data_IF_870189237425
#
_entry.id   IF_870189237425
#
_cell.length_a   1.000
_cell.length_b   1.000
_cell.length_c   1.000
_cell.angle_alpha   90.00
_cell.angle_beta   90.00
_cell.angle_gamma   90.00
#
_symmetry.space_group_name_H-M   'P 1'
#
loop_
_entity.id
_entity.type
_entity.pdbx_description
1 polymer ?
#
# COMPACT_ATOMS: atom_id res chain seq x y z
N UNK A 1 -7.61 -2.24 -14.18
CA UNK A 1 -6.10 -1.56 -14.86
C UNK A 1 -6.46 -0.36 -15.35
N UNK A 2 -7.53 0.11 -16.01
CA UNK A 2 -7.66 1.50 -16.32
C UNK A 2 -7.59 2.45 -15.52
N UNK A 3 -8.80 2.25 -14.56
CA UNK A 3 -8.40 3.16 -13.69
C UNK A 3 -7.38 3.84 -12.55
N UNK A 4 -6.11 3.19 -12.42
CA UNK A 4 -4.89 3.45 -11.59
C UNK A 4 -3.73 4.23 -12.48
N UNK A 5 -3.92 3.61 -14.02
CA UNK A 5 -3.18 4.00 -14.82
C UNK A 5 -3.63 5.44 -15.72
N UNK A 6 -5.19 5.87 -15.56
CA UNK A 6 -5.44 7.20 -15.97
C UNK A 6 -5.15 7.84 -14.66
N UNK A 7 -5.20 7.65 -13.36
CA UNK A 7 -4.60 8.49 -12.35
C UNK A 7 -3.42 9.13 -12.21
N UNK A 8 -2.50 8.12 -12.48
CA UNK A 8 -0.55 8.63 -12.60
C UNK A 8 -0.54 9.54 -14.03
N UNK A 9 -1.68 9.11 -14.67
CA UNK A 9 -1.49 9.99 -16.51
C UNK A 9 -1.97 11.14 -15.61
N UNK A 10 -3.07 11.41 -15.28
CA UNK A 10 -3.65 12.68 -14.12
C UNK A 10 -2.52 13.68 -13.80
N UNK A 11 -2.20 12.87 -12.73
CA UNK A 11 -0.92 13.38 -11.99
C UNK A 11 0.06 13.75 -12.77
N UNK A 12 0.18 13.39 -13.71
CA UNK A 12 1.59 14.01 -14.65
C UNK A 12 0.99 15.45 -15.42
N UNK A 13 -0.76 15.22 -15.68
CA UNK A 13 -0.86 16.15 -16.61
C UNK A 13 -1.19 18.03 -15.51
N UNK A 14 -1.70 17.82 -14.05
CA UNK A 14 -1.54 18.11 -13.12
C UNK A 14 -0.18 18.96 -13.01
N UNK A 15 1.33 18.01 -12.79
CA UNK A 15 2.39 18.49 -12.89
C UNK A 15 2.59 19.40 -13.64
N UNK A 16 2.51 18.99 -14.81
CA UNK A 16 2.85 19.80 -16.28
C UNK A 16 1.95 21.02 -15.87
N UNK A 17 1.15 21.26 -15.44
CA UNK A 17 0.06 22.25 -15.49
C UNK A 17 0.91 23.39 -14.71
N UNK A 18 1.03 22.25 -13.23
CA UNK A 18 1.66 23.65 -12.07
C UNK A 18 2.87 23.73 -12.57
N UNK A 19 4.21 23.38 -13.49
CA UNK A 19 4.90 23.87 -14.01
C UNK A 19 5.18 24.95 -14.66
N UNK A 20 4.08 24.80 -16.07
CA UNK A 20 3.79 25.74 -16.77
C UNK A 20 3.27 26.99 -16.24
N UNK A 21 2.37 27.31 -15.35
CA UNK A 21 2.10 28.35 -14.63
C UNK A 21 2.72 29.13 -13.62
N UNK A 22 4.05 28.57 -13.27
CA UNK A 22 5.15 29.01 -12.50
C UNK A 22 4.93 28.74 -11.13
N UNK A 23 3.83 27.59 -10.83
CA UNK A 23 3.34 27.34 -9.04
C UNK A 23 4.27 26.41 -8.56
N UNK A 24 5.76 26.22 -8.56
CA UNK A 24 6.85 25.76 -8.14
C UNK A 24 6.18 25.42 -6.61
N UNK A 25 6.07 26.35 -5.63
CA UNK A 25 5.91 25.70 -4.30
C UNK A 25 4.32 25.01 -4.58
N UNK A 26 4.00 24.88 -5.14
CA UNK A 26 2.82 24.27 -5.07
C UNK A 26 2.70 22.59 -5.75
N UNK A 27 3.57 22.73 -6.54
CA UNK A 27 4.02 21.53 -6.81
C UNK A 27 5.21 20.57 -6.20
N UNK A 28 5.33 21.37 -5.64
CA UNK A 28 6.65 20.68 -4.50
C UNK A 28 5.51 20.06 -3.56
N UNK A 29 4.58 20.82 -2.77
CA UNK A 29 3.93 20.02 -1.73
C UNK A 29 3.16 19.14 -2.23
N UNK A 30 2.07 18.92 -3.69
CA UNK A 30 1.84 17.75 -4.21
C UNK A 30 3.58 16.99 -4.26
N UNK A 31 4.30 17.00 -4.54
CA UNK A 31 5.10 15.89 -5.12
C UNK A 31 5.14 15.01 -3.27
N UNK A 32 5.37 15.84 -2.17
CA UNK A 32 5.54 15.79 -0.57
C UNK A 32 3.81 14.92 0.01
N UNK A 33 2.88 15.12 -0.43
CA UNK A 33 2.05 14.59 -0.09
C UNK A 33 1.85 13.51 -1.09
N UNK A 34 1.76 13.60 -2.61
CA UNK A 34 1.67 11.75 -3.03
C UNK A 34 2.87 10.61 -2.75
N UNK A 35 3.70 11.34 -1.88
CA UNK A 35 4.90 10.57 -1.52
C UNK A 35 4.68 9.83 -0.29
N UNK A 36 4.13 10.68 0.03
CA UNK A 36 3.45 10.32 1.79
C UNK A 36 1.62 9.63 1.90
N UNK A 37 1.26 9.52 0.09
CA UNK A 37 0.01 8.72 0.03
C UNK A 37 -0.14 7.37 0.66
N UNK A 38 -0.80 7.05 1.56
CA UNK A 38 -0.93 5.67 2.12
C UNK A 38 -1.31 4.93 1.06
N UNK A 39 -2.33 5.35 0.07
CA UNK A 39 -2.91 4.89 -0.82
C UNK A 39 -2.04 4.21 -1.64
N UNK A 40 -1.00 4.99 -1.96
CA UNK A 40 -0.15 4.80 -2.91
C UNK A 40 -0.77 4.96 -4.80
N UNK A 41 -1.76 5.60 -4.97
CA UNK A 41 -2.44 6.05 -5.53
C UNK A 41 -3.29 4.59 -6.16
N UNK A 42 -3.27 3.39 -5.21
CA UNK A 42 -4.31 2.47 -5.78
C UNK A 42 -3.71 1.81 -6.27
N UNK A 43 -2.55 1.88 -6.35
CA UNK A 43 -1.69 1.19 -7.21
C UNK A 43 -1.40 -0.86 -6.42
N UNK A 44 -1.90 -1.89 -7.35
CA UNK A 44 -1.35 -2.62 -6.27
C UNK A 44 -0.12 -3.37 -6.49
N UNK A 45 0.51 -3.19 -7.38
CA UNK A 45 1.97 -3.18 -7.10
C UNK A 45 2.80 -2.64 -5.91
N UNK A 46 2.79 -1.43 -5.85
CA UNK A 46 3.06 -0.64 -4.46
C UNK A 46 2.27 -1.01 -3.74
N UNK A 47 0.86 -1.74 -2.96
CA UNK A 47 1.01 -2.05 -1.99
C UNK A 47 1.74 -3.36 -1.83
N UNK A 48 1.87 -3.82 -3.03
CA UNK A 48 2.82 -5.63 -2.84
C UNK A 48 4.09 -4.74 -2.34
N UNK A 49 4.86 -3.89 -3.27
CA UNK A 49 5.97 -3.94 -2.06
C UNK A 49 6.08 -3.21 -0.98
N UNK A 50 4.87 -2.45 -0.70
CA UNK A 50 4.90 -1.67 0.90
C UNK A 50 4.75 -3.33 1.44
N UNK A 51 3.85 -4.50 1.53
CA UNK A 51 3.74 -5.73 2.34
C UNK A 51 5.22 -6.49 2.12
N UNK A 52 5.98 -6.47 0.90
CA UNK A 52 7.40 -7.48 0.98
C UNK A 52 8.09 -6.65 1.63
N UNK A 53 8.22 -5.16 1.82
CA UNK A 53 9.25 -4.37 2.77
C UNK A 53 8.99 -4.60 4.28
N UNK A 54 7.96 -4.80 4.60
CA UNK A 54 7.41 -5.10 5.84
C UNK A 54 7.52 -6.47 6.36
N UNK A 55 7.28 -7.62 5.56
CA UNK A 55 8.03 -8.72 5.55
C UNK A 55 9.44 -8.75 5.91
N UNK A 56 10.04 -8.32 4.67
CA UNK A 56 11.75 -8.46 5.09
C UNK A 56 12.37 -7.59 6.23
N UNK A 57 11.43 -6.78 6.43
CA UNK A 57 11.88 -6.05 8.21
C UNK A 57 11.44 -6.79 9.35
N UNK A 58 10.75 -8.10 8.72
CA UNK A 58 10.03 -8.16 10.19
C UNK A 58 9.88 -7.42 11.13
N UNK A 59 8.44 -6.38 10.76
CA UNK A 59 7.76 -5.38 11.39
C UNK A 59 6.38 -6.27 10.90
N UNK A 60 5.91 -7.07 12.43
CA UNK A 60 4.79 -7.41 12.46
C UNK A 60 3.51 -6.39 12.50
N UNK A 61 3.87 -5.20 13.51
CA UNK A 61 3.37 -4.66 13.69
C UNK A 61 2.36 -3.48 12.13
N UNK A 62 3.78 -3.26 11.61
CA UNK A 62 3.33 -2.32 10.69
C UNK A 62 2.60 -3.17 9.56
N UNK A 63 2.83 -4.39 9.73
CA UNK A 63 1.95 -5.13 8.29
C UNK A 63 1.22 -5.42 9.01
N UNK A 64 0.34 -5.80 10.37
CA UNK A 64 -0.70 -5.51 10.98
C UNK A 64 -1.49 -4.10 10.70
N UNK A 65 -1.15 -3.50 10.72
CA UNK A 65 -1.79 -1.68 10.57
C UNK A 65 -1.76 -1.61 9.37
N UNK A 66 -0.95 -2.06 8.52
CA UNK A 66 -0.88 -1.86 7.05
C UNK A 66 -2.49 -2.73 6.62
N UNK A 67 -2.25 -3.11 6.46
CA UNK A 67 -3.54 -4.72 5.98
C UNK A 67 -4.64 -3.98 6.94
N UNK A 68 -5.08 -3.76 8.33
CA UNK A 68 -6.34 -2.89 8.74
C UNK A 68 -6.57 -1.72 8.23
N UNK A 69 -5.76 -0.78 7.36
CA UNK A 69 -5.97 -0.15 6.78
C UNK A 69 -6.53 -0.17 5.24
N UNK A 70 -5.76 -0.96 4.77
CA UNK A 70 -6.18 -1.50 3.19
C UNK A 70 -7.82 -1.85 3.45
N UNK A 71 -7.88 -2.86 4.81
CA UNK A 71 -9.23 -3.32 5.05
C UNK A 71 -10.62 -2.07 4.99
N UNK A 72 -9.97 -1.18 6.06
CA UNK A 72 -10.89 0.12 6.24
C UNK A 72 -11.27 0.60 5.09
N UNK A 73 -10.34 0.95 4.12
CA UNK A 73 -10.59 2.23 3.13
C UNK A 73 -10.42 1.18 1.47
N UNK A 74 -10.40 -0.01 1.23
CA UNK A 74 -10.69 -0.75 0.61
C UNK A 74 -11.45 -1.87 0.38
N UNK A 75 -11.75 -2.78 1.29
CA UNK A 75 -12.58 -4.17 1.56
C UNK A 75 -13.36 -3.88 2.45
N UNK A 76 -13.75 -3.09 3.22
CA UNK A 76 -14.87 -2.03 3.67
C UNK A 76 -15.96 -1.49 2.70
N UNK A 77 -15.77 -1.55 1.89
CA UNK A 77 -16.36 -1.03 0.05
C UNK A 77 -16.59 -2.51 -0.98
N UNK A 78 -16.19 -3.34 -0.59
CA UNK A 78 -16.78 -4.92 -1.23
C UNK A 78 -17.85 -5.60 -0.70
N UNK A 79 -18.18 -5.99 -2.17
CA UNK A 79 -19.40 -6.90 -1.54
C UNK A 79 -19.59 -8.07 -0.65
N UNK A 80 -19.91 -8.26 0.29
CA UNK A 80 -20.22 -9.37 1.49
C UNK A 80 -19.29 -10.70 0.92
N UNK A 81 -19.84 -11.20 -0.50
CA UNK A 81 -19.32 -12.22 -1.14
C UNK A 81 -17.93 -12.65 -0.96
N UNK A 82 -17.19 -10.97 -1.20
CA UNK A 82 -15.52 -11.55 -0.67
C UNK A 82 -14.92 -11.26 0.67
N UNK A 83 -15.77 -11.23 1.64
CA UNK A 83 -15.72 -11.61 2.76
C UNK A 83 -14.81 -12.74 3.15
N UNK A 84 -15.33 -13.26 2.74
CA UNK A 84 -14.22 -14.94 3.13
C UNK A 84 -13.05 -15.15 2.51
N UNK A 85 -12.96 -14.29 1.73
CA UNK A 85 -11.44 -14.26 0.66
C UNK A 85 -10.76 -13.55 1.11
N UNK A 86 -11.67 -12.02 1.82
CA UNK A 86 -10.45 -11.24 2.33
C UNK A 86 -9.61 -11.98 3.36
N UNK A 87 -10.59 -12.19 4.41
CA UNK A 87 -9.92 -13.42 5.96
C UNK A 87 -9.39 -14.18 5.25
N UNK A 88 -9.05 -14.98 4.41
CA UNK A 88 -8.15 -15.91 3.77
C UNK A 88 -7.08 -15.21 3.46
N UNK A 89 -6.94 -14.09 2.37
CA UNK A 89 -5.93 -13.66 2.04
C UNK A 89 -5.07 -13.01 3.52
N UNK A 90 -5.58 -12.62 4.49
CA UNK A 90 -5.03 -11.90 5.62
C UNK A 90 -4.43 -13.34 6.61
N UNK A 91 -5.40 -14.44 6.73
CA UNK A 91 -4.24 -15.77 7.30
C UNK A 91 -2.93 -16.11 6.62
N UNK A 92 -3.17 -16.07 5.08
CA UNK A 92 -2.65 -16.42 4.03
C UNK A 92 -1.12 -15.32 4.22
N UNK A 93 -1.21 -13.97 4.36
CA UNK A 93 -0.28 -13.13 4.32
C UNK A 93 0.65 -13.10 6.05
N UNK A 94 0.09 -13.54 7.47
CA UNK A 94 0.36 -13.75 8.63
C UNK A 94 0.94 -14.74 8.84
N UNK A 95 0.74 -16.28 8.06
CA UNK A 95 1.03 -17.32 7.75
C UNK A 95 2.58 -17.22 7.12
N UNK A 96 2.90 -16.43 6.05
CA UNK A 96 3.76 -16.06 4.66
C UNK A 96 4.67 -15.40 5.91
N UNK A 97 4.46 -14.29 6.70
CA UNK A 97 5.21 -14.01 7.52
C UNK A 97 6.10 -14.86 8.75
N UNK A 98 5.20 -15.58 9.15
CA UNK A 98 5.83 -16.25 10.15
C UNK A 98 6.78 -17.03 9.13
N UNK A 99 6.19 -18.12 8.40
CA UNK A 99 7.59 -18.60 7.58
C UNK A 99 8.98 -17.71 7.18
N UNK A 100 8.82 -16.78 6.71
CA UNK A 100 9.90 -15.92 7.02
C UNK A 100 10.52 -15.73 7.67
N UNK A 101 10.00 -15.48 8.86
CA UNK A 101 10.84 -15.13 10.12
C UNK A 101 11.37 -16.55 10.66
N UNK A 102 10.62 -17.77 10.50
CA UNK A 102 11.27 -18.98 10.92
C UNK A 102 12.47 -19.52 9.98
N UNK A 103 12.55 -19.31 8.76
CA UNK A 103 13.41 -19.61 7.86
C UNK A 103 14.86 -18.58 7.52
N UNK A 104 14.44 -17.38 8.52
CA UNK A 104 15.86 -16.49 8.89
C UNK A 104 16.29 -16.45 10.18
N UNK A 105 16.00 -17.17 11.06
CA UNK A 105 16.52 -17.76 12.37
C UNK A 105 15.79 -16.94 13.77
N UNK A 106 15.13 -15.75 12.81
CA UNK A 106 14.82 -14.94 13.63
C UNK A 106 13.18 -15.03 13.94
N UNK A 107 13.47 -16.24 15.43
CA UNK A 107 12.28 -16.95 16.23
C UNK A 107 11.70 -15.77 17.12
N UNK A 108 12.30 -14.85 17.55
CA UNK A 108 12.63 -13.47 18.16
C UNK A 108 11.19 -12.53 18.07
N UNK A 109 10.94 -12.49 16.22
CA UNK A 109 9.87 -11.38 16.03
C UNK A 109 8.77 -12.58 15.63
N UNK A 110 8.48 -14.02 15.83
CA UNK A 110 7.42 -14.93 15.77
C UNK A 110 6.05 -14.68 16.37
N UNK A 111 6.54 -13.95 17.95
CA UNK A 111 5.48 -13.86 18.98
C UNK A 111 4.48 -12.70 18.74
#
# INVERSE_FOLDING_TARGET
>A
RKMAASCEKLDQLVKDYLIFRGFSSTLKILEQELKTDKDKGLRVDRMLEQIWALIAGYDLQGLREYWRYLNQRLFSRLEQRYASSERKLESSLLKLYIVSAHQSGRQDKVL
#
